data_IF_725191203006
#
_entry.id   IF_725191203006
#
_cell.length_a   1.000
_cell.length_b   1.000
_cell.length_c   1.000
_cell.angle_alpha   90.00
_cell.angle_beta   90.00
_cell.angle_gamma   90.00
#
_symmetry.space_group_name_H-M   'P 1'
#
loop_
_entity.id
_entity.type
_entity.pdbx_description
1 polymer ?
#
# COMPACT_ATOMS: atom_id res chain seq x y z
N UNK A 1 -19.74 12.71 -24.48
CA UNK A 1 -19.07 11.39 -24.16
C UNK A 1 -18.87 11.51 -22.86
N UNK A 2 -19.01 10.52 -21.50
CA UNK A 2 -18.88 10.61 -20.13
C UNK A 2 -18.14 9.31 -20.67
N UNK A 3 -16.71 8.68 -21.29
CA UNK A 3 -16.07 7.57 -20.78
C UNK A 3 -16.05 7.49 -19.37
N UNK A 4 -17.33 6.15 -19.21
CA UNK A 4 -17.42 5.45 -17.74
C UNK A 4 -16.32 4.90 -17.04
N UNK A 5 -15.22 4.66 -17.78
CA UNK A 5 -13.60 4.05 -17.53
C UNK A 5 -12.90 5.03 -16.78
N UNK A 6 -12.62 5.10 -15.27
CA UNK A 6 -11.04 5.39 -14.85
C UNK A 6 -10.29 5.49 -15.73
N UNK A 7 -9.58 6.14 -16.09
CA UNK A 7 -8.19 6.40 -16.41
C UNK A 7 -7.24 5.50 -15.74
N UNK A 8 -6.11 4.73 -16.51
CA UNK A 8 -5.31 3.81 -15.65
C UNK A 8 -4.20 5.02 -15.11
N UNK A 9 -4.22 4.76 -13.87
CA UNK A 9 -2.92 6.02 -13.36
C UNK A 9 -1.88 6.31 -14.00
N UNK A 10 -0.97 5.20 -14.62
CA UNK A 10 -0.14 5.93 -15.40
C UNK A 10 -0.27 6.92 -16.79
N UNK A 11 -1.67 7.08 -17.15
CA UNK A 11 -1.84 7.52 -18.26
C UNK A 11 -2.49 8.98 -18.10
N UNK A 12 -2.42 9.52 -16.65
CA UNK A 12 -3.16 11.08 -16.01
C UNK A 12 -2.22 11.80 -16.67
N UNK A 13 -0.67 11.62 -16.81
CA UNK A 13 0.07 12.81 -17.22
C UNK A 13 0.07 13.07 -18.70
N UNK A 14 -0.35 12.24 -19.30
CA UNK A 14 -0.56 12.51 -21.07
C UNK A 14 -2.44 13.09 -20.56
N UNK A 15 -3.37 12.87 -19.80
CA UNK A 15 -4.69 13.29 -19.67
C UNK A 15 -4.66 15.11 -19.02
N UNK A 16 -3.53 15.17 -18.89
CA UNK A 16 -3.48 16.24 -17.62
C UNK A 16 -2.46 17.95 -18.94
N UNK A 17 -1.56 16.79 -20.04
CA UNK A 17 -0.98 17.91 -20.67
C UNK A 17 -2.17 18.12 -22.00
N UNK A 18 -3.35 17.32 -22.40
CA UNK A 18 -4.00 17.55 -23.16
C UNK A 18 -4.86 19.05 -22.95
N UNK A 19 -5.13 19.80 -23.61
CA UNK A 19 -5.75 21.39 -23.41
C UNK A 19 -7.14 21.05 -23.63
N UNK A 20 -7.50 19.88 -24.72
CA UNK A 20 -9.23 19.50 -24.69
C UNK A 20 -9.79 19.10 -23.60
N UNK A 21 -9.42 18.64 -22.65
CA UNK A 21 -9.15 17.81 -21.69
C UNK A 21 -9.37 18.32 -19.91
N UNK A 22 -10.46 18.22 -19.56
CA UNK A 22 -10.85 18.82 -17.99
C UNK A 22 -10.10 17.56 -16.96
N UNK A 23 -9.14 17.47 -16.23
CA UNK A 23 -9.21 16.57 -15.51
C UNK A 23 -9.53 17.33 -13.71
N UNK A 24 -10.33 16.68 -13.41
CA UNK A 24 -11.07 16.95 -12.30
C UNK A 24 -10.37 15.92 -11.40
N UNK A 25 -9.52 16.33 -9.74
CA UNK A 25 -9.38 15.20 -8.73
C UNK A 25 -9.79 15.94 -7.29
N UNK A 26 -10.41 14.40 -6.76
CA UNK A 26 -11.09 14.78 -5.58
C UNK A 26 -10.52 14.22 -4.54
N UNK A 27 -9.94 14.16 -3.33
CA UNK A 27 -9.91 13.44 -1.96
C UNK A 27 -10.86 12.83 -2.20
N UNK A 28 -10.31 11.44 -1.70
CA UNK A 28 -11.49 10.26 -2.04
C UNK A 28 -11.30 9.85 -0.31
N UNK A 29 -12.69 9.42 0.25
CA UNK A 29 -13.57 8.70 1.17
C UNK A 29 -12.96 7.14 1.00
N UNK A 30 -11.61 7.09 0.87
CA UNK A 30 -11.28 5.28 0.63
C UNK A 30 -9.52 5.37 1.43
N UNK A 31 -8.91 3.78 1.87
CA UNK A 31 -8.01 3.83 1.99
C UNK A 31 -7.54 2.27 1.83
N UNK A 32 -6.56 2.33 0.98
CA UNK A 32 -5.96 0.66 0.82
C UNK A 32 -5.13 0.37 2.03
N UNK A 33 -5.57 -0.60 2.39
CA UNK A 33 -4.17 -1.83 3.68
C UNK A 33 -4.15 -3.14 3.38
N UNK A 34 -2.92 -3.57 4.01
CA UNK A 34 -2.44 -4.80 3.94
C UNK A 34 -3.32 -4.95 4.75
N UNK A 35 -4.31 -6.16 5.05
CA UNK A 35 -5.26 -6.91 6.02
C UNK A 35 -3.73 -8.20 6.40
N UNK A 36 -3.58 -8.99 7.75
CA UNK A 36 -2.91 -9.74 8.07
C UNK A 36 -4.06 -10.81 8.81
N UNK A 37 -4.36 -12.03 8.72
CA UNK A 37 -4.90 -12.85 9.14
C UNK A 37 -4.40 -12.63 10.44
N UNK A 38 -5.18 -12.11 11.80
CA UNK A 38 -4.64 -12.48 12.80
C UNK A 38 -4.84 -13.86 13.44
N UNK A 39 -5.51 -14.76 13.19
CA UNK A 39 -6.22 -16.38 13.95
C UNK A 39 -5.40 -17.10 13.00
N UNK A 40 -4.58 -17.10 12.35
CA UNK A 40 -3.27 -17.94 11.66
C UNK A 40 -1.77 -17.61 12.37
N UNK A 41 -0.85 -18.33 12.55
CA UNK A 41 0.35 -18.77 12.78
C UNK A 41 0.97 -18.37 11.40
N UNK A 42 2.13 -17.73 11.44
CA UNK A 42 2.63 -16.42 12.27
C UNK A 42 1.86 -15.45 13.02
N UNK A 43 1.54 -15.10 11.81
CA UNK A 43 0.52 -13.49 11.74
C UNK A 43 -0.33 -13.17 13.02
N UNK A 44 -0.76 -14.11 13.88
CA UNK A 44 -1.18 -13.98 15.35
C UNK A 44 -0.48 -13.00 16.19
N UNK A 45 1.05 -13.25 16.10
CA UNK A 45 1.95 -12.38 17.08
C UNK A 45 1.86 -11.65 16.14
N UNK A 46 1.18 -10.17 17.02
CA UNK A 46 1.82 -8.72 16.54
C UNK A 46 3.00 -8.74 16.13
N UNK A 47 3.89 -9.03 16.76
CA UNK A 47 5.18 -8.61 17.00
C UNK A 47 5.82 -8.93 15.49
N UNK A 48 5.51 -10.20 15.06
CA UNK A 48 5.47 -10.60 13.52
C UNK A 48 5.09 -9.26 12.45
N UNK A 49 3.81 -8.96 12.66
CA UNK A 49 2.49 -8.03 12.11
C UNK A 49 3.69 -6.94 12.09
N UNK A 50 4.36 -6.33 12.79
CA UNK A 50 5.26 -4.78 13.03
C UNK A 50 6.43 -5.24 12.48
N UNK A 51 7.05 -6.13 12.77
CA UNK A 51 7.94 -6.58 11.90
C UNK A 51 7.97 -6.80 10.44
N UNK A 52 7.19 -7.13 9.90
CA UNK A 52 6.64 -6.97 7.93
C UNK A 52 6.26 -5.72 8.21
N UNK A 53 5.70 -4.80 8.72
CA UNK A 53 5.44 -3.29 8.34
C UNK A 53 6.59 -2.63 8.02
N UNK A 54 7.74 -2.70 9.17
CA UNK A 54 9.07 -2.35 8.19
C UNK A 54 9.60 -2.72 7.34
N UNK A 55 9.35 -3.65 6.57
CA UNK A 55 9.92 -3.73 5.76
C UNK A 55 9.34 -3.24 4.44
N UNK A 56 7.82 -2.69 4.24
CA UNK A 56 7.60 -1.73 4.15
C UNK A 56 7.78 -0.17 3.53
N UNK A 57 8.52 -0.58 1.95
CA UNK A 57 8.43 1.39 1.86
C UNK A 57 7.54 1.39 1.05
N UNK A 58 6.86 2.65 2.20
CA UNK A 58 5.31 2.94 1.26
C UNK A 58 5.41 3.95 0.28
N UNK A 59 6.65 5.13 0.57
CA UNK A 59 6.65 6.03 -0.63
C UNK A 59 7.54 5.66 -1.65
N UNK A 60 7.85 4.61 -1.83
CA UNK A 60 8.21 3.60 -2.77
C UNK A 60 6.67 2.97 -3.83
N UNK A 61 6.53 2.45 -2.82
CA UNK A 61 4.91 1.66 -3.37
C UNK A 61 4.12 3.18 -3.71
N UNK A 62 3.90 4.18 -2.94
CA UNK A 62 3.33 5.32 -3.60
C UNK A 62 3.52 6.32 -5.17
N UNK A 63 4.58 6.01 -5.25
CA UNK A 63 5.28 6.22 -6.59
C UNK A 63 5.36 5.67 -8.02
N UNK A 64 5.35 3.92 -7.63
CA UNK A 64 5.12 2.99 -8.40
C UNK A 64 4.03 2.74 -9.00
N UNK A 65 3.07 3.02 -7.84
CA UNK A 65 1.41 2.35 -7.82
C UNK A 65 0.46 3.52 -8.16
N UNK A 66 0.72 4.80 -7.69
CA UNK A 66 -0.21 5.67 -7.55
C UNK A 66 0.18 7.06 -8.39
N UNK A 67 1.46 6.92 -9.14
CA UNK A 67 1.78 7.89 -9.69
C UNK A 67 1.50 9.85 -9.41
N UNK A 68 1.47 9.71 -8.11
CA UNK A 68 1.21 11.25 -7.23
C UNK A 68 -0.37 11.47 -6.78
N UNK A 69 -1.18 10.35 -7.15
CA UNK A 69 -2.47 10.80 -6.85
C UNK A 69 -2.92 10.39 -5.55
N UNK A 70 -1.89 9.99 -4.41
CA UNK A 70 -2.21 9.45 -3.25
C UNK A 70 -1.40 9.92 -2.19
N UNK A 71 -2.00 9.60 -1.07
CA UNK A 71 -0.76 10.29 0.08
C UNK A 71 -0.92 8.43 0.79
N UNK A 72 0.54 8.96 1.47
CA UNK A 72 0.81 7.93 2.40
C UNK A 72 0.13 7.95 3.62
N UNK A 73 -1.39 6.82 3.91
CA UNK A 73 -1.97 6.62 4.79
C UNK A 73 -1.14 5.98 6.54
N UNK A 74 -0.94 7.43 7.49
CA UNK A 74 -0.89 6.95 8.71
C UNK A 74 -1.98 6.70 9.98
N UNK A 75 -3.16 6.69 9.40
CA UNK A 75 -4.34 6.27 10.21
C UNK A 75 -4.97 5.45 9.19
N UNK A 76 -6.27 4.77 9.72
CA UNK A 76 -7.52 3.84 9.09
C UNK A 76 -8.17 4.68 7.99
N UNK A 77 -8.75 6.13 8.80
CA UNK A 77 -9.35 7.56 8.35
C UNK A 77 -8.59 8.10 7.76
N UNK A 78 -9.14 8.76 6.37
CA UNK A 78 -8.15 9.41 5.52
C UNK A 78 -8.25 10.89 5.99
N UNK A 79 -7.39 11.58 5.71
CA UNK A 79 -7.11 12.98 6.64
C UNK A 79 -8.38 14.24 6.23
N UNK A 80 -9.20 13.84 4.91
CA UNK A 80 -10.68 14.46 5.21
C UNK A 80 -11.70 14.40 5.99
N UNK A 81 -11.90 12.84 6.74
CA UNK A 81 -12.56 12.61 8.17
C UNK A 81 -12.44 13.90 9.27
N UNK A 82 -13.67 14.01 9.11
CA UNK A 82 -12.84 14.81 10.81
C UNK A 82 -13.06 14.29 11.99
N UNK A 83 -12.95 12.62 11.87
CA UNK A 83 -12.49 11.65 13.18
C UNK A 83 -10.96 11.87 12.75
N UNK A 84 -10.40 12.14 12.00
CA UNK A 84 -8.78 11.97 11.71
C UNK A 84 -7.90 12.27 13.26
N UNK A 85 -7.14 11.02 13.32
CA UNK A 85 -6.37 11.66 14.64
C UNK A 85 -4.84 11.72 13.72
N UNK A 86 -4.82 13.83 13.64
CA UNK A 86 -3.67 14.24 13.63
C UNK A 86 -2.34 13.95 14.34
N UNK A 87 -2.01 13.06 15.04
CA UNK A 87 -0.95 12.32 15.46
C UNK A 87 -0.60 11.26 15.15
N UNK A 88 -1.15 10.66 14.44
CA UNK A 88 -1.01 9.18 14.02
C UNK A 88 0.24 9.27 12.62
N UNK A 89 0.45 8.84 13.23
CA UNK A 89 2.52 8.42 12.41
C UNK A 89 2.24 7.23 11.60
N UNK A 90 3.27 7.54 10.72
CA UNK A 90 3.43 6.68 9.56
C UNK A 90 4.32 5.61 9.98
N UNK A 91 4.05 4.58 9.69
CA UNK A 91 5.04 3.38 9.96
C UNK A 91 6.29 3.35 9.11
N UNK A 92 7.54 3.77 9.77
CA UNK A 92 8.89 3.58 9.36
C UNK A 92 9.06 2.46 8.63
N UNK A 93 9.91 2.93 7.28
CA UNK A 93 10.78 1.98 6.53
C UNK A 93 12.40 1.88 6.72
N UNK A 94 11.90 0.19 7.57
CA UNK A 94 13.22 0.02 8.40
C UNK A 94 13.58 -1.81 7.77
N UNK A 95 14.31 -2.21 7.07
CA UNK A 95 14.52 -3.41 6.39
C UNK A 95 15.00 -4.11 6.93
N UNK A 96 16.33 -3.36 7.88
CA UNK A 96 17.49 -4.39 8.28
C UNK A 96 16.58 -4.49 9.52
N UNK A 97 16.15 -3.39 10.73
CA UNK A 97 14.99 -4.01 11.77
C UNK A 97 14.13 -5.10 11.76
N UNK A 98 13.89 -4.91 10.69
CA UNK A 98 12.79 -5.94 10.13
C UNK A 98 12.93 -7.44 10.23
N UNK A 99 14.40 -7.36 9.49
CA UNK A 99 14.68 -8.88 9.80
C UNK A 99 15.27 -9.61 11.18
N UNK A 100 16.11 -8.61 12.00
CA UNK A 100 16.70 -9.26 13.17
C UNK A 100 15.32 -8.98 14.34
N UNK A 101 14.24 -8.47 14.29
CA UNK A 101 12.85 -8.10 14.65
C UNK A 101 12.13 -9.93 14.50
N UNK A 102 11.96 -10.38 12.63
CA UNK A 102 11.89 -11.56 12.44
C UNK A 102 13.08 -13.07 12.92
N UNK A 103 14.10 -12.73 12.94
CA UNK A 103 15.52 -13.66 13.47
C UNK A 103 15.05 -13.64 14.81
N UNK A 104 14.52 -12.25 15.49
CA UNK A 104 14.88 -12.92 17.11
C UNK A 104 13.70 -13.64 17.75
N UNK A 105 12.53 -13.29 16.76
CA UNK A 105 11.33 -14.52 17.10
C UNK A 105 11.70 -16.10 16.07
N UNK A 106 12.75 -16.18 15.75
CA UNK A 106 13.03 -17.62 15.40
C UNK A 106 12.32 -17.92 13.84
N UNK A 107 12.20 -16.43 13.13
CA UNK A 107 10.92 -17.34 11.82
C UNK A 107 12.70 -16.69 10.81
N UNK A 108 13.22 -17.68 9.90
CA UNK A 108 13.95 -17.59 9.32
C UNK A 108 13.18 -18.02 7.96
N UNK A 109 12.25 -19.18 8.00
CA UNK A 109 12.07 -19.66 6.71
C UNK A 109 10.39 -19.03 6.72
N UNK A 110 10.09 -17.83 6.42
CA UNK A 110 8.62 -17.50 6.24
C UNK A 110 7.57 -17.48 4.73
N UNK A 111 6.91 -18.12 4.93
CA UNK A 111 5.85 -18.23 3.72
C UNK A 111 4.82 -17.90 3.87
N UNK A 112 4.44 -16.40 3.29
CA UNK A 112 3.06 -16.37 3.07
C UNK A 112 2.52 -16.31 2.20
N UNK A 113 0.73 -16.31 1.94
CA UNK A 113 0.15 -16.29 0.78
C UNK A 113 -0.60 -14.77 1.05
N UNK A 114 -0.13 -13.84 -0.17
CA UNK A 114 -0.89 -12.79 -0.69
C UNK A 114 -2.03 -12.84 -1.70
N UNK A 115 -3.26 -12.78 -1.05
CA UNK A 115 -4.52 -12.15 -1.66
C UNK A 115 -4.60 -11.21 -2.46
N UNK A 116 -4.94 -11.04 -3.39
CA UNK A 116 -4.94 -9.48 -4.69
C UNK A 116 -5.59 -9.63 -5.63
N UNK A 117 -6.73 -8.66 -5.32
CA UNK A 117 -8.08 -8.22 -6.26
C UNK A 117 -7.25 -8.41 -7.76
N UNK A 118 -7.88 -8.85 -8.63
CA UNK A 118 -7.46 -8.55 -10.32
C UNK A 118 -7.91 -7.65 -10.86
N UNK A 119 -8.98 -6.81 -10.77
CA UNK A 119 -9.55 -5.75 -11.12
C UNK A 119 -8.67 -4.27 -10.24
N UNK A 120 -8.38 -3.04 -11.13
CA UNK A 120 -8.69 -1.84 -10.47
C UNK A 120 -9.32 -1.53 -10.08
N UNK A 121 -9.11 -0.91 -8.81
CA UNK A 121 -10.38 0.11 -8.03
C UNK A 121 -9.66 1.61 -7.17
N UNK A 122 -10.29 2.14 -7.04
CA UNK A 122 -10.12 4.03 -6.80
C UNK A 122 -8.83 3.72 -5.59
N UNK A 123 -8.74 2.71 -4.66
CA UNK A 123 -8.20 2.88 -3.68
C UNK A 123 -6.57 1.93 -4.29
N UNK A 124 -6.66 1.00 -5.11
CA UNK A 124 -5.64 0.07 -5.72
C UNK A 124 -5.64 0.30 -7.20
N UNK A 125 -5.10 1.61 -8.07
CA UNK A 125 -4.99 1.18 -9.37
C UNK A 125 -4.40 0.05 -10.29
N UNK A 126 -3.51 -0.47 -9.41
CA UNK A 126 -2.85 -1.29 -10.07
C UNK A 126 -2.48 -2.63 -8.96
N UNK A 127 -3.20 -3.42 -8.83
CA UNK A 127 -3.15 -4.76 -8.22
C UNK A 127 -2.29 -5.29 -8.35
N UNK A 128 -1.81 -5.92 -9.46
CA UNK A 128 -0.69 -6.44 -9.89
C UNK A 128 0.70 -6.37 -9.96
N UNK A 129 0.61 -5.06 -10.00
CA UNK A 129 2.16 -4.46 -9.65
C UNK A 129 1.98 -4.16 -8.48
N UNK A 130 1.03 -4.14 -7.47
CA UNK A 130 1.07 -4.00 -6.06
C UNK A 130 2.14 -5.82 -5.35
N UNK A 131 0.95 -6.59 -5.97
CA UNK A 131 1.67 -8.10 -5.76
C UNK A 131 3.18 -7.88 -5.83
N UNK A 132 3.46 -7.81 -7.15
CA UNK A 132 5.06 -7.86 -7.60
C UNK A 132 5.83 -7.05 -6.84
N UNK A 133 5.60 -6.61 -6.51
CA UNK A 133 6.47 -4.86 -4.78
C UNK A 133 6.41 -6.08 -3.97
N UNK A 134 5.57 -6.41 -3.21
CA UNK A 134 5.45 -7.44 -1.92
C UNK A 134 5.76 -8.77 -2.34
N UNK A 135 5.95 -9.27 -3.34
CA UNK A 135 6.45 -10.30 -3.62
C UNK A 135 7.97 -10.07 -3.65
N UNK A 136 8.37 -9.30 -4.17
CA UNK A 136 9.93 -8.37 -4.06
C UNK A 136 10.66 -8.75 -3.01
N UNK A 137 9.34 -7.52 -1.98
CA UNK A 137 9.98 -6.80 -0.83
C UNK A 137 10.25 -8.62 0.08
N UNK A 138 9.33 -9.62 0.38
CA UNK A 138 9.41 -10.57 1.28
C UNK A 138 10.48 -11.52 0.82
N UNK A 139 10.71 -11.56 -0.71
CA UNK A 139 11.51 -12.79 -0.90
C UNK A 139 13.32 -12.01 -0.60
N UNK A 140 13.24 -10.88 -0.29
CA UNK A 140 14.86 -10.28 0.47
C UNK A 140 14.89 -10.06 1.92
N UNK A 141 13.67 -10.70 2.75
CA UNK A 141 13.50 -10.85 4.12
C UNK A 141 13.85 -12.65 4.43
N UNK A 142 13.58 -13.41 3.68
CA UNK A 142 14.14 -14.52 3.91
C UNK A 142 15.36 -14.80 3.47
#
# INVERSE_FOLDING_TARGET
MRCSGLPAASQLTILRDDPRLRLTLRPGMNIAYLAFNTDKPPLNNPAVRHALALSINNQRLMQSIYYGTAETAASILPRASWAYDNDAKITEYNPQKSREQLKALGIENLTLHLWVPTSSQAWNPSPLKRRSLFRRIWRRLA
#
